data_IF_704256239188
#
_entry.id   IF_704256239188
#
_cell.length_a   1.000
_cell.length_b   1.000
_cell.length_c   1.000
_cell.angle_alpha   90.00
_cell.angle_beta   90.00
_cell.angle_gamma   90.00
#
_symmetry.space_group_name_H-M   'P 1'
#
loop_
_entity.id
_entity.type
_entity.pdbx_description
1 polymer ?
#
# COMPACT_ATOMS: atom_id res chain seq x y z
N UNK A 1 -66.17 -46.12 2.40
CA UNK A 1 -66.15 -45.67 1.42
C UNK A 1 -65.27 -45.47 0.53
N UNK A 2 -65.47 -46.81 -0.45
CA UNK A 2 -64.14 -47.03 -1.56
C UNK A 2 -64.51 -46.42 -2.26
N UNK A 3 -63.24 -45.68 -3.03
CA UNK A 3 -63.74 -45.34 -4.62
C UNK A 3 -63.28 -43.93 -5.09
N UNK A 4 -61.97 -43.96 -5.24
CA UNK A 4 -61.60 -42.85 -6.42
C UNK A 4 -59.70 -43.40 -6.28
N UNK A 5 -59.45 -43.98 -7.23
CA UNK A 5 -57.75 -43.86 -7.90
C UNK A 5 -57.70 -43.26 -8.92
N UNK A 6 -56.28 -42.79 -8.67
CA UNK A 6 -55.92 -42.33 -9.78
C UNK A 6 -55.94 -41.23 -10.71
N UNK A 7 -55.64 -40.16 -10.39
CA UNK A 7 -54.88 -38.94 -11.00
C UNK A 7 -54.51 -38.06 -10.26
N UNK A 8 -52.65 -38.46 -9.96
CA UNK A 8 -51.98 -37.06 -9.28
C UNK A 8 -50.64 -37.18 -10.14
N UNK A 9 -50.47 -37.99 -11.22
CA UNK A 9 -49.25 -37.46 -12.00
C UNK A 9 -49.31 -36.40 -13.35
N UNK A 10 -48.63 -35.50 -12.89
CA UNK A 10 -48.27 -34.09 -13.81
C UNK A 10 -49.59 -33.22 -13.52
N UNK A 11 -49.08 -32.01 -12.46
CA UNK A 11 -49.21 -30.64 -12.33
C UNK A 11 -48.61 -30.05 -11.29
N UNK A 12 -47.29 -29.63 -11.81
CA UNK A 12 -46.33 -29.07 -10.69
C UNK A 12 -45.28 -29.05 -10.91
N UNK A 13 -45.06 -28.41 -12.92
CA UNK A 13 -43.72 -27.86 -13.55
C UNK A 13 -44.10 -26.57 -14.49
N UNK A 14 -44.75 -26.03 -13.24
CA UNK A 14 -43.92 -23.97 -13.94
C UNK A 14 -44.18 -23.25 -12.32
N UNK A 15 -43.06 -23.24 -11.93
CA UNK A 15 -43.04 -21.64 -10.91
C UNK A 15 -41.37 -21.93 -10.07
N UNK A 16 -40.69 -21.73 -11.21
CA UNK A 16 -39.24 -20.66 -10.36
C UNK A 16 -38.33 -20.48 -11.59
N UNK A 17 -38.71 -19.59 -12.53
CA UNK A 17 -38.18 -19.09 -13.52
C UNK A 17 -38.02 -17.83 -12.93
N UNK A 18 -37.92 -16.87 -12.09
CA UNK A 18 -37.20 -15.24 -11.68
C UNK A 18 -36.67 -14.75 -13.22
N UNK A 19 -36.92 -13.12 -13.56
CA UNK A 19 -36.43 -12.98 -14.81
C UNK A 19 -34.85 -12.83 -14.90
N UNK A 20 -34.25 -13.68 -15.57
CA UNK A 20 -32.98 -13.59 -15.78
C UNK A 20 -32.54 -12.39 -16.39
N UNK A 21 -31.60 -11.95 -15.45
CA UNK A 21 -31.18 -10.83 -15.81
C UNK A 21 -30.39 -10.95 -17.36
N UNK A 22 -31.08 -10.57 -18.04
CA UNK A 22 -30.07 -10.65 -19.56
C UNK A 22 -30.12 -9.26 -20.55
N UNK A 23 -29.47 -8.24 -19.81
CA UNK A 23 -28.77 -7.45 -20.68
C UNK A 23 -27.37 -7.47 -20.28
N UNK A 24 -26.31 -7.72 -20.56
CA UNK A 24 -25.06 -7.90 -20.85
C UNK A 24 -24.15 -6.69 -19.89
N UNK A 25 -23.66 -6.47 -19.33
CA UNK A 25 -22.39 -5.53 -19.22
C UNK A 25 -21.70 -5.17 -19.78
N UNK A 26 -21.64 -5.80 -20.91
CA UNK A 26 -20.70 -5.87 -21.89
C UNK A 26 -20.27 -4.49 -22.65
N UNK A 27 -21.64 -4.08 -22.87
CA UNK A 27 -21.49 -2.51 -23.27
C UNK A 27 -21.34 -1.53 -22.96
N UNK A 28 -21.59 -1.38 -21.38
CA UNK A 28 -21.07 -0.40 -20.42
C UNK A 28 -20.45 -0.50 -19.74
N UNK A 29 -19.34 -1.99 -19.94
CA UNK A 29 -18.03 -1.90 -19.73
C UNK A 29 -17.05 -1.26 -20.46
N UNK A 30 -17.53 -1.94 -21.19
CA UNK A 30 -16.27 -1.66 -22.69
C UNK A 30 -16.05 -0.03 -22.91
N UNK A 31 -17.65 0.81 -22.42
CA UNK A 31 -17.44 2.34 -22.70
C UNK A 31 -17.23 2.97 -21.49
N UNK A 32 -16.99 2.28 -20.35
CA UNK A 32 -16.28 2.69 -19.02
C UNK A 32 -14.38 2.68 -19.58
N UNK A 33 -14.28 1.72 -19.48
CA UNK A 33 -12.81 1.33 -20.21
C UNK A 33 -12.51 2.39 -21.69
N UNK A 34 -13.26 2.43 -22.17
CA UNK A 34 -12.98 3.25 -23.02
C UNK A 34 -13.02 5.10 -22.86
N UNK A 35 -13.43 5.12 -22.44
CA UNK A 35 -13.69 6.79 -21.39
C UNK A 35 -12.53 6.61 -20.46
N UNK A 36 -12.25 5.79 -19.52
CA UNK A 36 -10.75 5.78 -18.67
C UNK A 36 -9.60 6.27 -19.55
N UNK A 37 -9.19 5.14 -20.60
CA UNK A 37 -8.35 5.58 -21.67
C UNK A 37 -7.81 6.47 -22.09
N UNK A 38 -9.37 7.04 -23.04
CA UNK A 38 -9.22 8.35 -23.94
C UNK A 38 -9.09 9.59 -22.62
N UNK A 39 -9.41 9.41 -21.58
CA UNK A 39 -8.80 10.35 -20.31
C UNK A 39 -7.82 10.66 -20.17
N UNK A 40 -7.20 9.21 -20.18
CA UNK A 40 -5.61 8.97 -20.00
C UNK A 40 -4.95 9.30 -20.54
N UNK A 41 -5.06 8.89 -22.27
CA UNK A 41 -4.68 9.61 -23.05
C UNK A 41 -4.81 11.36 -23.48
N UNK A 42 -5.40 11.91 -23.22
CA UNK A 42 -6.15 13.44 -22.77
C UNK A 42 -5.01 13.62 -21.90
N UNK A 43 -5.24 13.28 -20.89
CA UNK A 43 -4.23 13.84 -19.67
C UNK A 43 -2.29 14.21 -20.17
N UNK A 44 -2.18 12.61 -20.42
CA UNK A 44 -0.43 12.35 -21.01
C UNK A 44 -0.09 13.75 -21.96
N UNK A 45 -0.92 13.04 -23.27
CA UNK A 45 -0.99 14.20 -24.43
C UNK A 45 -1.06 15.36 -23.82
N UNK A 46 -2.16 16.08 -23.00
CA UNK A 46 -2.05 17.61 -21.98
C UNK A 46 -0.34 17.59 -21.71
N UNK A 47 -0.29 17.14 -20.49
CA UNK A 47 1.30 17.14 -20.03
C UNK A 47 2.32 17.18 -20.40
N UNK A 48 2.43 16.32 -22.27
CA UNK A 48 3.47 16.34 -22.86
C UNK A 48 3.38 17.92 -23.47
N UNK A 49 2.24 18.37 -24.25
CA UNK A 49 2.30 19.76 -24.91
C UNK A 49 3.09 20.73 -24.18
N UNK A 50 1.94 20.79 -22.48
CA UNK A 50 2.26 21.63 -21.36
C UNK A 50 3.73 21.59 -21.04
N UNK A 51 4.76 20.48 -21.30
CA UNK A 51 5.99 20.51 -21.04
C UNK A 51 6.72 20.91 -22.48
N UNK A 52 6.36 21.43 -23.45
CA UNK A 52 7.34 21.94 -24.51
C UNK A 52 6.26 23.63 -24.62
N UNK A 53 5.47 24.18 -23.77
CA UNK A 53 4.84 25.56 -23.64
C UNK A 53 5.64 26.18 -22.68
N UNK A 54 6.02 27.72 -23.39
CA UNK A 54 7.10 28.78 -22.36
C UNK A 54 6.03 28.98 -21.14
N UNK A 55 4.83 29.27 -21.70
CA UNK A 55 3.86 29.58 -20.39
C UNK A 55 4.30 28.15 -18.94
N UNK A 56 4.74 27.68 -19.41
CA UNK A 56 5.32 26.40 -18.26
C UNK A 56 6.47 26.55 -17.81
N UNK A 57 7.20 27.20 -18.45
CA UNK A 57 9.04 26.57 -18.58
C UNK A 57 9.60 27.81 -17.65
N UNK A 58 10.65 27.15 -16.39
CA UNK A 58 11.26 27.50 -15.60
C UNK A 58 12.39 27.85 -15.96
N UNK A 59 12.75 28.96 -16.09
CA UNK A 59 14.05 29.16 -16.25
C UNK A 59 15.64 28.74 -15.21
N UNK A 60 14.71 28.54 -13.97
CA UNK A 60 15.30 28.20 -12.73
C UNK A 60 15.74 26.89 -12.81
N UNK A 61 14.76 26.11 -13.37
CA UNK A 61 14.91 24.38 -13.60
C UNK A 61 15.13 24.09 -15.02
N UNK A 62 15.33 25.01 -15.75
CA UNK A 62 15.61 24.92 -17.42
C UNK A 62 14.70 23.55 -18.01
N UNK A 63 13.57 23.88 -17.08
CA UNK A 63 12.39 22.35 -17.86
C UNK A 63 10.85 23.08 -17.30
N UNK A 64 9.99 22.49 -17.40
CA UNK A 64 8.33 22.49 -17.45
C UNK A 64 8.82 22.77 -15.23
N UNK A 65 7.87 24.28 -14.71
CA UNK A 65 8.21 24.52 -13.47
C UNK A 65 7.71 23.33 -12.50
N UNK A 66 8.08 22.75 -11.32
CA UNK A 66 7.73 22.11 -10.54
C UNK A 66 6.10 21.95 -10.39
N UNK A 67 5.68 23.02 -10.07
CA UNK A 67 4.39 23.40 -9.24
C UNK A 67 3.64 22.31 -10.31
N UNK A 68 3.18 23.03 -11.65
CA UNK A 68 2.26 22.14 -12.98
C UNK A 68 3.02 21.17 -13.19
N UNK A 69 4.09 20.70 -13.13
CA UNK A 69 4.35 18.97 -13.32
C UNK A 69 4.33 18.36 -11.55
N UNK A 70 3.73 18.69 -10.94
CA UNK A 70 3.47 18.17 -9.39
C UNK A 70 1.89 18.00 -9.68
N UNK A 71 0.91 19.13 -10.09
CA UNK A 71 -0.51 18.75 -10.29
C UNK A 71 -0.84 17.87 -11.65
N UNK A 72 0.31 18.03 -13.00
CA UNK A 72 0.09 16.98 -13.51
C UNK A 72 0.04 15.42 -12.96
N UNK A 73 1.05 15.52 -12.75
CA UNK A 73 1.51 14.11 -11.74
C UNK A 73 0.64 13.39 -10.80
N UNK A 74 0.00 14.31 -10.24
CA UNK A 74 -1.43 13.94 -8.83
C UNK A 74 -2.71 13.39 -10.42
N UNK A 75 -3.04 14.08 -10.82
CA UNK A 75 -3.78 13.93 -11.46
C UNK A 75 -3.74 13.09 -12.41
N UNK A 76 -2.60 12.18 -13.26
CA UNK A 76 -2.14 11.38 -14.00
C UNK A 76 -2.47 10.04 -13.22
N UNK A 77 -1.62 10.29 -12.25
CA UNK A 77 -1.20 8.85 -11.16
C UNK A 77 -2.89 8.58 -10.74
N UNK A 78 -3.88 9.46 -10.73
CA UNK A 78 -5.07 9.13 -10.03
C UNK A 78 -6.02 8.62 -11.12
N UNK A 79 -5.88 9.35 -12.53
CA UNK A 79 -6.43 8.52 -13.51
C UNK A 79 -5.88 7.21 -14.36
N UNK A 80 -4.49 6.82 -14.26
CA UNK A 80 -4.14 6.08 -14.55
C UNK A 80 -4.40 4.64 -13.45
N UNK A 81 -4.12 5.28 -11.92
CA UNK A 81 -4.49 4.36 -10.94
C UNK A 81 -6.24 3.98 -11.38
N UNK A 82 -7.43 4.56 -11.12
CA UNK A 82 -8.33 3.90 -11.91
C UNK A 82 -8.62 3.31 -13.09
N UNK A 83 -7.99 3.53 -13.88
CA UNK A 83 -7.73 2.22 -15.46
C UNK A 83 -7.00 1.18 -14.68
N UNK A 84 -6.03 1.16 -14.40
CA UNK A 84 -5.36 -0.31 -13.46
C UNK A 84 -5.86 -0.73 -12.72
N UNK A 85 -6.73 -0.42 -12.01
CA UNK A 85 -7.17 -1.05 -10.85
C UNK A 85 -8.35 -1.78 -11.47
N UNK A 86 -9.02 -1.20 -12.72
CA UNK A 86 -10.18 -1.60 -12.84
C UNK A 86 -10.03 -3.33 -13.57
N UNK A 87 -8.91 -2.66 -14.63
CA UNK A 87 -8.64 -3.70 -14.81
C UNK A 87 -8.29 -5.15 -14.35
N UNK A 88 -7.04 -4.79 -13.48
CA UNK A 88 -6.86 -6.28 -12.99
C UNK A 88 -7.92 -6.50 -12.18
N UNK A 89 -8.51 -5.68 -11.29
CA UNK A 89 -9.71 -6.68 -10.46
C UNK A 89 -10.27 -7.69 -11.21
N UNK A 90 -10.54 -7.65 -12.56
CA UNK A 90 -11.14 -8.23 -13.22
C UNK A 90 -10.48 -9.63 -13.29
N UNK A 91 -8.80 -9.72 -13.12
CA UNK A 91 -8.01 -10.92 -13.36
C UNK A 91 -8.40 -11.65 -11.94
N UNK A 92 -8.24 -10.26 -10.52
CA UNK A 92 -8.47 -10.89 -9.83
C UNK A 92 -9.56 -11.82 -9.35
N UNK A 93 -10.78 -11.07 -9.72
CA UNK A 93 -12.13 -12.02 -9.88
C UNK A 93 -11.76 -13.29 -10.51
N UNK A 94 -11.86 -13.15 -11.80
CA UNK A 94 -10.83 -14.46 -12.92
C UNK A 94 -10.47 -15.65 -12.01
N UNK A 95 -9.48 -15.51 -11.17
CA UNK A 95 -8.77 -15.93 -10.37
C UNK A 95 -9.39 -16.51 -9.10
N UNK A 96 -10.19 -16.12 -8.87
CA UNK A 96 -11.13 -16.59 -7.69
C UNK A 96 -12.22 -17.21 -8.14
N UNK A 97 -12.46 -17.51 -9.61
CA UNK A 97 -13.30 -18.13 -10.08
C UNK A 97 -14.99 -17.46 -10.46
N UNK A 98 -14.85 -16.54 -10.43
CA UNK A 98 -16.01 -15.82 -10.65
C UNK A 98 -16.38 -15.33 -12.10
N UNK A 99 -17.40 -15.46 -12.54
CA UNK A 99 -17.80 -15.10 -13.64
C UNK A 99 -17.77 -13.58 -14.56
N UNK A 100 -17.68 -13.63 -15.70
CA UNK A 100 -17.79 -12.38 -16.31
C UNK A 100 -18.93 -10.86 -16.54
N UNK A 101 -19.57 -11.62 -15.86
CA UNK A 101 -21.17 -11.02 -15.81
C UNK A 101 -20.86 -9.72 -14.67
N UNK A 102 -19.94 -9.48 -13.76
CA UNK A 102 -19.96 -8.33 -12.91
C UNK A 102 -19.67 -6.98 -13.25
N UNK A 103 -20.33 -6.31 -12.76
CA UNK A 103 -19.87 -4.74 -13.17
C UNK A 103 -18.55 -4.88 -12.67
N UNK A 104 -17.91 -3.37 -13.48
CA UNK A 104 -16.53 -3.94 -13.47
C UNK A 104 -16.02 -2.77 -12.47
N UNK A 105 -16.52 -1.84 -11.92
CA UNK A 105 -16.11 -1.17 -10.64
C UNK A 105 -16.10 -2.01 -9.31
N UNK A 106 -15.17 -1.61 -8.65
CA UNK A 106 -15.42 -2.47 -7.48
C UNK A 106 -16.47 -2.42 -6.48
N UNK A 107 -16.87 -3.53 -5.79
CA UNK A 107 -17.92 -3.37 -5.11
C UNK A 107 -17.86 -3.13 -3.72
N UNK A 108 -18.84 -2.51 -2.61
CA UNK A 108 -18.15 -2.59 -1.13
C UNK A 108 -17.93 -3.51 -0.16
N UNK A 109 -18.03 -4.96 -0.81
CA UNK A 109 -17.22 -6.08 -0.17
C UNK A 109 -15.84 -6.07 -1.13
N UNK A 110 -15.66 -5.42 -1.43
CA UNK A 110 -14.15 -6.11 -2.41
C UNK A 110 -13.31 -4.43 -2.01
N UNK A 111 -14.07 -3.45 -1.31
CA UNK A 111 -13.11 -2.03 -0.93
C UNK A 111 -13.42 -2.29 0.46
N UNK A 112 -14.03 -2.99 1.43
CA UNK A 112 -13.97 -3.29 3.08
C UNK A 112 -12.26 -3.83 3.74
N UNK A 113 -11.88 -3.20 4.42
CA UNK A 113 -10.92 -3.53 4.55
C UNK A 113 -10.98 -4.32 6.32
N UNK A 114 -12.06 -4.73 6.32
CA UNK A 114 -12.00 -5.89 7.47
C UNK A 114 -14.01 -6.35 7.48
N UNK A 115 -13.57 -7.83 6.94
CA UNK A 115 -14.45 -9.00 7.24
C UNK A 115 -14.90 -9.46 8.41
N UNK A 116 -15.86 -8.77 8.71
CA UNK A 116 -17.09 -9.32 10.17
C UNK A 116 -17.61 -10.20 9.94
N UNK A 117 -17.45 -11.51 8.95
CA UNK A 117 -17.89 -12.33 8.91
C UNK A 117 -17.11 -13.37 9.32
N UNK A 118 -15.48 -13.09 9.15
CA UNK A 118 -14.76 -14.16 9.69
C UNK A 118 -14.41 -13.71 11.20
N UNK A 119 -14.73 -14.76 12.14
CA UNK A 119 -14.78 -14.79 13.27
C UNK A 119 -13.16 -14.60 13.92
N UNK A 120 -12.89 -13.79 14.09
CA UNK A 120 -11.48 -13.20 15.30
C UNK A 120 -11.23 -12.21 16.09
N UNK A 121 -10.97 -13.04 17.21
CA UNK A 121 -9.63 -13.80 17.39
C UNK A 121 -10.23 -15.19 18.11
N UNK A 122 -9.95 -16.02 17.41
CA UNK A 122 -10.56 -17.69 18.04
C UNK A 122 -11.23 -17.46 19.20
N UNK A 123 -12.45 -17.90 19.82
CA UNK A 123 -12.86 -17.56 20.91
C UNK A 123 -11.36 -18.67 22.05
N UNK A 124 -11.89 -19.42 21.62
CA UNK A 124 -10.94 -20.78 22.52
C UNK A 124 -9.56 -20.50 22.48
N UNK A 125 -9.37 -19.82 22.19
CA UNK A 125 -7.64 -19.21 21.75
C UNK A 125 -7.56 -18.21 23.37
N UNK A 126 -8.84 -17.40 23.85
CA UNK A 126 -8.66 -16.45 24.61
C UNK A 126 -8.58 -16.46 26.05
N UNK A 127 -7.66 -16.15 26.53
CA UNK A 127 -7.55 -15.74 28.54
C UNK A 127 -9.23 -15.72 29.06
N UNK A 128 -9.30 -15.92 30.21
CA UNK A 128 -10.57 -15.55 30.64
C UNK A 128 -10.72 -14.04 30.85
N UNK A 129 -9.77 -13.28 31.06
CA UNK A 129 -10.24 -12.01 31.13
C UNK A 129 -10.52 -11.05 29.86
N UNK A 130 -9.64 -11.35 29.02
CA UNK A 130 -9.62 -11.27 27.41
C UNK A 130 -11.36 -12.22 26.17
N UNK A 131 -11.81 -12.93 26.77
CA UNK A 131 -13.11 -13.83 26.20
C UNK A 131 -13.63 -11.99 26.95
N UNK A 132 -13.96 -11.70 28.86
CA UNK A 132 -14.65 -10.61 29.07
C UNK A 132 -14.72 -9.40 28.16
N UNK A 133 -13.59 -9.21 27.47
CA UNK A 133 -13.17 -7.85 26.69
C UNK A 133 -14.11 -8.00 25.33
N UNK A 134 -13.75 -9.50 24.82
CA UNK A 134 -14.21 -9.80 23.58
C UNK A 134 -15.94 -9.69 23.26
N UNK A 135 -16.51 -9.80 24.29
CA UNK A 135 -17.72 -9.30 24.43
C UNK A 135 -18.45 -8.07 24.67
N UNK A 136 -18.15 -6.86 24.22
CA UNK A 136 -18.16 -5.69 23.71
C UNK A 136 -18.63 -5.55 22.66
N UNK A 137 -19.33 -4.07 21.86
CA UNK A 137 -19.93 -4.22 20.80
C UNK A 137 -18.73 -3.82 20.22
N UNK A 138 -18.33 -4.55 19.29
CA UNK A 138 -17.04 -3.60 18.01
C UNK A 138 -16.39 -4.25 17.02
N UNK A 139 -15.61 -4.05 17.16
CA UNK A 139 -14.50 -4.81 17.01
C UNK A 139 -13.18 -4.27 18.11
N UNK A 140 -13.25 -5.50 19.16
CA UNK A 140 -12.49 -5.14 20.39
C UNK A 140 -10.86 -4.95 20.24
N UNK A 141 -10.62 -6.18 19.26
CA UNK A 141 -9.16 -6.52 19.16
C UNK A 141 -8.90 -5.89 17.95
N UNK A 142 -7.91 -5.08 17.63
CA UNK A 142 -7.50 -3.59 16.74
C UNK A 142 -6.97 -4.32 15.15
N UNK A 143 -6.97 -5.36 14.52
CA UNK A 143 -7.03 -6.57 13.86
C UNK A 143 -7.64 -6.42 12.63
N UNK A 144 -7.53 -5.58 11.25
CA UNK A 144 -8.35 -5.70 10.41
C UNK A 144 -7.89 -7.04 9.53
N UNK A 145 -8.84 -7.78 8.61
CA UNK A 145 -8.46 -8.98 8.45
C UNK A 145 -9.67 -9.20 6.99
N UNK A 146 -8.89 -10.04 6.07
CA UNK A 146 -10.18 -10.35 5.11
C UNK A 146 -9.91 -12.04 4.85
N UNK A 147 -10.88 -12.60 4.22
CA UNK A 147 -10.17 -13.83 3.01
C UNK A 147 -9.00 -14.06 2.43
N UNK A 148 -8.42 -14.98 2.36
CA UNK A 148 -7.39 -14.77 1.11
C UNK A 148 -7.84 -14.59 -0.42
N UNK A 149 -8.96 -15.12 -0.79
CA UNK A 149 -9.61 -14.86 -2.08
C UNK A 149 -10.22 -13.45 -2.03
N UNK A 150 -9.91 -12.50 -0.94
CA UNK A 150 -10.34 -10.83 -0.91
C UNK A 150 -9.01 -10.75 -1.36
N UNK A 151 -7.86 -11.16 -0.49
CA UNK A 151 -6.57 -10.86 -0.76
C UNK A 151 -6.32 -10.82 -2.06
N UNK A 152 -6.44 -11.96 -2.65
CA UNK A 152 -6.07 -12.31 -3.69
C UNK A 152 -6.41 -11.03 -4.88
N UNK A 153 -7.63 -10.42 -4.50
CA UNK A 153 -8.37 -9.66 -5.59
C UNK A 153 -7.44 -8.41 -4.91
N UNK A 154 -7.64 -7.78 -4.09
CA UNK A 154 -6.52 -6.73 -3.42
C UNK A 154 -5.00 -6.71 -4.13
N UNK A 155 -4.66 -7.24 -3.68
CA UNK A 155 -2.87 -8.14 -4.65
C UNK A 155 -3.45 -7.13 -5.88
N UNK A 156 -4.19 -8.35 -7.33
CA UNK A 156 -4.18 -7.90 -8.17
C UNK A 156 -4.58 -6.29 -8.54
N UNK A 157 -5.27 -5.14 -7.37
CA UNK A 157 -5.66 -4.25 -7.67
C UNK A 157 -4.53 -3.75 -7.60
N UNK A 158 -3.45 -3.81 -6.48
CA UNK A 158 -2.47 -3.00 -6.19
C UNK A 158 -1.39 -3.24 -6.88
N UNK A 159 -1.67 -4.65 -7.96
CA UNK A 159 -0.36 -4.71 -8.94
C UNK A 159 -0.97 -3.29 -10.00
N UNK A 160 -2.63 -3.07 -10.30
CA UNK A 160 -2.51 -2.79 -11.05
C UNK A 160 -2.38 -1.11 -10.56
N UNK A 161 -2.43 -0.88 -9.51
CA UNK A 161 -1.88 0.49 -9.07
C UNK A 161 -0.42 1.01 -9.38
N UNK A 162 0.54 -0.31 -8.96
CA UNK A 162 1.95 -0.09 -9.23
C UNK A 162 2.27 -0.15 -10.96
N UNK A 163 1.33 -0.71 -11.62
CA UNK A 163 1.62 -0.33 -13.02
C UNK A 163 1.27 1.22 -13.45
N UNK A 164 0.30 1.69 -12.84
CA UNK A 164 -0.54 3.25 -13.08
C UNK A 164 1.20 4.19 -12.18
N UNK A 165 1.19 3.48 -11.46
CA UNK A 165 3.08 4.34 -10.85
C UNK A 165 4.08 4.17 -11.85
N UNK A 166 4.15 3.10 -12.06
CA UNK A 166 4.92 2.54 -13.20
C UNK A 166 5.48 4.14 -14.14
N UNK A 167 4.17 3.76 -15.03
CA UNK A 167 3.39 4.25 -16.31
C UNK A 167 3.91 6.32 -15.99
N UNK A 168 3.45 6.19 -15.21
CA UNK A 168 3.30 8.19 -14.67
C UNK A 168 4.81 8.17 -14.45
N UNK A 169 4.95 7.90 -13.89
CA UNK A 169 6.57 7.97 -12.94
C UNK A 169 7.68 7.73 -14.55
N UNK A 170 7.53 7.26 -15.38
CA UNK A 170 8.25 6.67 -16.45
C UNK A 170 7.72 7.99 -17.58
N UNK A 171 6.55 8.12 -17.75
CA UNK A 171 6.55 9.38 -18.74
C UNK A 171 6.54 10.84 -18.22
N UNK A 172 6.74 11.03 -16.31
CA UNK A 172 6.93 12.35 -16.56
C UNK A 172 8.48 12.42 -16.48
N UNK A 173 9.48 11.30 -16.02
CA UNK A 173 10.64 11.18 -16.12
C UNK A 173 11.17 11.38 -17.57
N UNK A 174 10.58 11.00 -18.54
CA UNK A 174 11.26 11.00 -19.79
C UNK A 174 10.51 11.94 -20.58
N UNK A 175 9.56 12.28 -20.48
CA UNK A 175 8.80 13.66 -21.11
C UNK A 175 8.54 14.89 -20.69
N UNK A 176 8.64 14.83 -19.08
CA UNK A 176 9.05 16.11 -18.58
C UNK A 176 9.81 16.76 -17.86
N UNK A 177 10.60 15.83 -17.14
CA UNK A 177 11.96 16.06 -17.12
C UNK A 177 13.25 15.93 -17.59
N UNK A 178 12.95 15.07 -18.85
CA UNK A 178 14.21 14.84 -19.38
C UNK A 178 15.33 13.72 -18.62
N UNK A 179 14.66 12.74 -17.64
CA UNK A 179 15.71 12.18 -17.32
C UNK A 179 15.24 10.91 -17.28
N UNK A 180 16.08 10.06 -16.95
CA UNK A 180 16.06 8.35 -16.79
C UNK A 180 15.29 8.08 -15.27
N UNK A 181 15.04 6.95 -15.27
CA UNK A 181 14.40 6.25 -13.73
C UNK A 181 16.16 5.90 -13.05
N UNK A 182 16.99 5.62 -13.44
CA UNK A 182 17.95 4.70 -13.19
C UNK A 182 18.77 6.63 -12.18
N UNK A 183 18.11 7.96 -13.47
CA UNK A 183 18.87 8.92 -11.76
C UNK A 183 17.94 9.50 -10.79
N UNK A 184 16.79 8.98 -10.79
CA UNK A 184 16.11 8.85 -9.72
C UNK A 184 16.21 7.86 -8.82
N UNK A 185 16.97 6.99 -8.72
CA UNK A 185 17.30 5.49 -7.79
C UNK A 185 17.21 4.17 -8.27
N UNK A 186 16.48 4.43 -10.09
CA UNK A 186 16.31 3.03 -10.34
C UNK A 186 16.82 2.67 -10.79
N UNK A 187 18.13 2.25 -10.88
CA UNK A 187 19.03 1.63 -11.64
C UNK A 187 19.05 0.26 -11.66
N UNK A 188 18.28 -0.78 -12.75
CA UNK A 188 18.30 -2.19 -12.46
C UNK A 188 19.67 -2.59 -12.58
N UNK A 189 20.92 -2.87 -11.73
CA UNK A 189 21.89 -3.28 -11.56
C UNK A 189 21.98 -3.91 -10.61
N UNK A 190 23.40 -4.76 -10.25
CA UNK A 190 23.72 -5.55 -9.31
C UNK A 190 23.57 -5.03 -8.08
N UNK A 191 23.67 -3.71 -7.88
CA UNK A 191 23.79 -2.88 -6.07
C UNK A 191 22.17 -2.87 -6.11
N UNK A 192 21.16 -2.43 -6.66
CA UNK A 192 19.74 -2.55 -6.90
C UNK A 192 19.61 -3.46 -5.65
N UNK A 193 20.06 -5.25 -5.91
CA UNK A 193 19.31 -6.30 -4.93
C UNK A 193 20.02 -6.36 -4.40
N UNK A 194 21.61 -5.71 -3.59
CA UNK A 194 22.03 -5.76 -2.75
C UNK A 194 21.36 -4.85 -1.45
N UNK A 195 21.26 -4.09 -2.18
CA UNK A 195 20.52 -2.55 -1.47
C UNK A 195 19.27 -3.08 -1.34
N UNK A 196 18.73 -3.55 -1.77
CA UNK A 196 17.07 -4.39 -1.37
C UNK A 196 17.04 -5.42 -0.28
N UNK A 197 17.89 -6.34 -0.24
CA UNK A 197 18.37 -6.79 0.62
C UNK A 197 18.69 -6.92 2.02
N UNK A 198 19.76 -5.78 2.12
CA UNK A 198 20.13 -4.77 3.14
C UNK A 198 18.99 -4.44 3.93
N UNK A 199 18.10 -3.45 3.26
CA UNK A 199 16.72 -2.65 3.46
C UNK A 199 15.71 -3.91 3.99
N UNK A 200 15.38 -4.60 3.05
CA UNK A 200 14.86 -6.01 3.87
C UNK A 200 15.16 -6.61 5.45
N UNK A 201 16.58 -6.57 5.20
CA UNK A 201 16.85 -7.28 6.82
C UNK A 201 16.68 -6.22 7.65
N UNK A 202 17.04 -4.93 7.27
CA UNK A 202 16.75 -3.92 8.01
C UNK A 202 15.18 -3.39 8.52
N UNK A 203 14.74 -3.53 7.29
CA UNK A 203 13.33 -3.51 7.67
C UNK A 203 12.67 -4.57 8.95
N UNK A 204 13.08 -5.68 8.64
CA UNK A 204 12.53 -7.31 9.18
C UNK A 204 13.15 -6.68 11.00
N UNK A 205 14.61 -6.20 10.52
CA UNK A 205 15.23 -6.37 12.27
C UNK A 205 14.72 -5.46 13.11
N UNK A 206 13.87 -4.65 12.73
CA UNK A 206 13.53 -2.93 13.30
C UNK A 206 12.10 -3.33 13.88
N UNK A 207 11.10 -3.98 13.22
CA UNK A 207 10.20 -4.69 13.41
C UNK A 207 10.03 -5.98 14.43
N UNK A 208 11.10 -6.75 14.10
CA UNK A 208 11.36 -7.53 15.12
C UNK A 208 11.51 -7.16 16.96
N UNK A 209 12.11 -6.01 16.79
CA UNK A 209 12.52 -5.16 17.92
C UNK A 209 11.16 -4.94 18.36
N UNK A 210 10.26 -4.34 17.63
CA UNK A 210 8.47 -3.25 18.37
C UNK A 210 8.23 -4.76 18.80
N UNK A 211 7.99 -6.30 17.64
CA UNK A 211 7.35 -7.05 18.40
C UNK A 211 7.60 -8.11 19.69
N UNK A 212 9.15 -8.08 19.88
CA UNK A 212 9.40 -8.43 20.75
C UNK A 212 9.41 -7.40 22.25
N UNK A 213 9.61 -5.90 21.77
CA UNK A 213 9.52 -5.29 23.39
C UNK A 213 7.88 -5.16 23.48
N UNK A 214 7.13 -5.15 22.31
CA UNK A 214 5.85 -5.47 22.64
C UNK A 214 4.51 -6.58 23.44
N UNK A 215 5.91 -7.49 23.16
CA UNK A 215 5.29 -8.96 23.44
C UNK A 215 5.87 -9.21 25.01
N UNK A 216 7.07 -8.66 25.45
CA UNK A 216 7.50 -8.33 26.52
C UNK A 216 7.02 -7.37 27.66
N UNK A 217 6.33 -6.50 27.18
CA UNK A 217 5.63 -5.34 27.73
C UNK A 217 4.05 -5.96 28.12
N UNK A 218 3.77 -7.14 27.47
CA UNK A 218 2.20 -7.90 27.37
C UNK A 218 1.40 -6.80 26.45
N UNK A 219 1.88 -5.83 25.67
CA UNK A 219 0.90 -5.05 24.65
C UNK A 219 0.14 -5.92 23.68
N UNK A 220 0.90 -6.80 23.41
CA UNK A 220 0.22 -8.32 22.51
C UNK A 220 0.25 -8.94 23.35
N UNK A 221 -0.28 -10.47 23.14
CA UNK A 221 -0.33 -11.99 23.78
C UNK A 221 -0.33 -12.53 22.17
N UNK A 222 0.58 -13.64 22.48
CA UNK A 222 0.97 -14.90 21.55
C UNK A 222 -0.24 -15.52 21.56
N UNK A 223 -1.12 -15.68 20.21
CA UNK A 223 -1.91 -17.10 20.32
C UNK A 223 -2.02 -17.94 19.29
N UNK A 224 -0.86 -18.12 18.75
CA UNK A 224 -0.59 -19.32 17.53
C UNK A 224 0.32 -18.99 16.38
N UNK A 225 1.23 -20.17 15.94
CA UNK A 225 1.24 -19.87 14.60
C UNK A 225 0.83 -20.35 13.03
N UNK A 226 1.16 -20.17 12.78
CA UNK A 226 0.08 -20.54 10.91
C UNK A 226 -1.27 -20.15 10.59
N UNK A 227 -1.63 -18.96 11.18
CA UNK A 227 -3.35 -18.75 11.13
C UNK A 227 -3.33 -18.21 9.88
N UNK A 228 -4.50 -18.52 9.32
CA UNK A 228 -5.31 -18.17 8.03
C UNK A 228 -6.55 -17.57 9.19
N UNK A 229 -7.41 -16.57 8.20
CA UNK A 229 -8.15 -15.81 9.01
C UNK A 229 -9.73 -17.05 8.21
N UNK A 230 -9.58 -17.26 7.10
CA UNK A 230 -10.61 -18.14 6.48
C UNK A 230 -10.13 -19.39 7.04
N UNK A 231 -10.14 -20.50 7.71
CA UNK A 231 -10.00 -21.64 8.10
C UNK A 231 -10.03 -23.00 6.46
N UNK A 232 -10.88 -22.42 5.87
CA UNK A 232 -11.08 -23.42 4.51
C UNK A 232 -10.42 -22.60 3.61
N UNK A 233 -9.26 -22.20 3.79
CA UNK A 233 -8.23 -21.68 2.74
C UNK A 233 -6.67 -22.22 3.45
N UNK A 234 -5.94 -22.07 2.20
CA UNK A 234 -4.10 -22.60 2.45
C UNK A 234 -3.29 -21.67 2.81
N UNK A 235 -2.87 -21.66 4.04
CA UNK A 235 -1.53 -20.95 4.35
C UNK A 235 -1.21 -19.98 3.32
N UNK A 236 -0.22 -20.76 2.56
CA UNK A 236 0.89 -20.87 1.59
C UNK A 236 0.28 -19.73 0.24
N UNK A 237 -1.03 -20.22 -0.13
CA UNK A 237 -1.95 -19.44 -1.34
C UNK A 237 -2.17 -17.95 -0.77
N UNK A 238 -2.43 -17.58 0.98
CA UNK A 238 -2.91 -16.53 1.52
C UNK A 238 -1.58 -15.76 1.92
N UNK A 239 -0.72 -16.34 1.89
CA UNK A 239 0.75 -15.70 2.20
C UNK A 239 1.17 -15.14 0.89
N UNK A 240 1.07 -15.96 -0.03
CA UNK A 240 2.08 -15.90 -1.58
C UNK A 240 0.91 -14.56 -1.96
N UNK A 241 -0.12 -13.96 -1.79
CA UNK A 241 -1.31 -13.13 -2.03
C UNK A 241 -0.56 -11.73 -1.27
N UNK A 242 -0.69 -12.04 0.00
CA UNK A 242 -0.13 -10.77 1.48
C UNK A 242 1.83 -10.50 0.62
N UNK A 243 2.01 -11.44 0.03
CA UNK A 243 3.83 -10.99 -0.23
C UNK A 243 3.30 -10.47 -1.50
N UNK A 244 2.80 -10.54 -2.63
CA UNK A 244 2.34 -9.94 -3.97
C UNK A 244 2.10 -8.70 -3.61
N UNK A 245 0.94 -8.35 -2.74
CA UNK A 245 0.13 -7.38 -2.19
C UNK A 245 1.43 -6.34 -1.26
N UNK A 246 2.51 -6.37 -0.49
CA UNK A 246 3.07 -5.71 0.21
C UNK A 246 4.32 -5.51 -0.93
N UNK A 247 4.63 -5.99 -1.44
CA UNK A 247 5.70 -5.75 -2.79
C UNK A 247 5.18 -4.68 -3.24
N UNK A 248 4.00 -4.61 -3.95
CA UNK A 248 3.40 -3.81 -4.67
C UNK A 248 2.95 -2.47 -4.08
N UNK A 249 3.06 -2.50 -2.53
CA UNK A 249 2.60 -1.03 -1.73
C UNK A 249 4.02 -0.20 -1.72
N UNK A 250 5.29 -1.26 -1.53
CA UNK A 250 6.57 -0.69 -1.70
C UNK A 250 6.64 0.00 -3.10
N UNK A 251 6.78 -0.90 -3.99
CA UNK A 251 6.69 0.26 -4.96
C UNK A 251 5.87 1.32 -5.69
N UNK A 252 4.56 0.80 -5.35
CA UNK A 252 3.58 1.90 -5.25
C UNK A 252 3.86 3.03 -5.00
N UNK A 253 4.33 3.34 -3.22
CA UNK A 253 4.77 4.50 -2.54
C UNK A 253 6.26 5.46 -2.79
N UNK A 254 7.20 4.05 -2.72
CA UNK A 254 8.57 4.36 -2.95
C UNK A 254 8.91 5.11 -4.24
N UNK A 255 8.50 4.59 -5.58
CA UNK A 255 8.41 4.74 -6.98
C UNK A 255 8.68 6.85 -7.24
N UNK A 256 7.25 7.07 -6.66
CA UNK A 256 6.58 8.21 -7.01
C UNK A 256 7.61 9.13 -5.66
N UNK A 257 7.20 8.40 -4.53
CA UNK A 257 7.49 9.34 -3.40
C UNK A 257 9.26 9.71 -3.41
N UNK A 258 9.62 8.61 -3.21
CA UNK A 258 11.29 8.87 -2.68
C UNK A 258 12.22 8.56 -3.66
N UNK A 259 11.54 8.25 -4.80
CA UNK A 259 12.32 7.92 -6.67
C UNK A 259 11.86 9.88 -7.08
N UNK A 260 10.73 9.59 -7.56
CA UNK A 260 10.40 10.59 -8.16
C UNK A 260 10.27 12.44 -7.20
N UNK A 261 9.41 12.50 -6.27
CA UNK A 261 8.77 13.77 -5.81
C UNK A 261 10.12 14.41 -5.22
N UNK A 262 10.84 13.27 -4.18
CA UNK A 262 12.11 13.73 -3.53
C UNK A 262 13.44 14.68 -4.44
N UNK A 263 13.63 13.41 -5.56
CA UNK A 263 14.61 14.51 -6.34
C UNK A 263 14.02 15.55 -7.11
N UNK A 264 13.41 15.75 -7.85
CA UNK A 264 12.82 17.26 -8.19
C UNK A 264 12.70 18.36 -7.19
N UNK A 265 11.71 17.88 -6.09
CA UNK A 265 11.77 18.69 -4.99
C UNK A 265 13.07 19.37 -4.58
N UNK A 266 13.77 18.32 -4.52
CA UNK A 266 15.62 18.63 -4.14
C UNK A 266 16.01 19.73 -5.18
N UNK A 267 15.58 19.28 -6.34
CA UNK A 267 16.28 20.07 -7.56
C UNK A 267 15.47 21.62 -7.91
N UNK A 268 14.19 21.62 -7.54
CA UNK A 268 13.78 23.05 -7.32
C UNK A 268 13.93 23.71 -6.14
N UNK A 269 14.10 23.25 -5.26
CA UNK A 269 14.30 24.17 -3.80
C UNK A 269 15.85 24.86 -4.06
N UNK A 270 16.94 24.05 -4.51
CA UNK A 270 18.46 24.54 -4.83
C UNK A 270 17.96 25.64 -5.98
N UNK A 271 17.30 25.71 -6.99
CA UNK A 271 16.75 26.25 -8.52
C UNK A 271 16.05 27.73 -7.53
N UNK A 272 14.61 27.58 -7.15
CA UNK A 272 14.34 28.65 -6.68
C UNK A 272 14.40 29.38 -5.24
N UNK A 273 15.16 29.16 -4.54
CA UNK A 273 15.87 29.21 -3.40
C UNK A 273 16.98 29.55 -3.27
N UNK A 274 17.73 29.41 -4.01
CA UNK A 274 19.16 29.12 -3.68
C UNK A 274 20.16 28.75 -2.71
N UNK A 275 19.22 27.80 -2.65
CA UNK A 275 19.44 26.63 -1.20
C UNK A 275 20.83 25.68 -1.08
N UNK A 276 21.83 25.65 -0.38
CA UNK A 276 22.81 24.99 -0.45
C UNK A 276 21.72 23.23 -0.82
N UNK A 277 22.93 22.44 -1.03
CA UNK A 277 22.58 20.89 -1.60
C UNK A 277 21.84 20.28 -0.22
N UNK A 278 22.09 20.08 0.67
CA UNK A 278 22.33 19.92 1.87
C UNK A 278 20.55 20.26 2.48
N UNK A 279 20.63 21.29 2.40
CA UNK A 279 19.24 22.27 2.74
C UNK A 279 18.29 21.93 2.20
N UNK A 280 18.23 21.74 0.55
CA UNK A 280 17.52 21.65 -0.72
C UNK A 280 16.74 20.03 -0.46
N UNK A 281 17.86 19.26 0.34
CA UNK A 281 17.41 17.48 0.03
C UNK A 281 16.57 17.37 0.96
N UNK A 282 17.15 18.40 2.49
CA UNK A 282 16.13 18.52 3.70
C UNK A 282 14.69 18.50 3.81
N UNK A 283 14.73 19.89 2.75
CA UNK A 283 13.67 20.64 2.52
C UNK A 283 12.98 19.63 1.60
N UNK A 284 13.15 18.36 0.88
CA UNK A 284 11.86 17.93 0.14
C UNK A 284 12.13 16.93 1.02
N UNK A 285 12.77 15.93 2.01
CA UNK A 285 12.32 15.20 2.50
C UNK A 285 11.33 15.54 3.29
N UNK A 286 11.63 16.49 3.79
CA UNK A 286 9.91 16.92 4.56
C UNK A 286 8.91 17.69 3.92
N UNK A 287 8.73 17.56 3.17
CA UNK A 287 7.93 18.13 2.23
C UNK A 287 7.13 16.10 1.64
N UNK A 288 8.24 15.46 1.37
CA UNK A 288 7.72 14.12 0.50
C UNK A 288 6.98 13.81 2.22
N UNK A 289 7.33 13.94 3.02
CA UNK A 289 6.89 13.08 4.20
C UNK A 289 5.74 13.66 4.18
N UNK A 290 5.88 14.98 4.79
CA UNK A 290 4.14 15.56 4.33
C UNK A 290 3.19 15.33 3.96
N UNK A 291 3.49 14.82 2.30
CA UNK A 291 2.60 14.33 1.50
C UNK A 291 2.08 12.95 1.79
N UNK A 292 3.10 11.82 2.14
CA UNK A 292 2.89 10.71 2.90
C UNK A 292 2.01 10.57 3.88
N UNK A 293 1.98 11.74 4.78
CA UNK A 293 0.66 11.78 5.90
C UNK A 293 -0.21 12.00 4.83
N UNK A 294 -0.69 12.37 3.87
CA UNK A 294 -1.80 12.81 3.30
C UNK A 294 -2.61 11.37 2.94
N UNK A 295 -1.68 10.68 2.23
CA UNK A 295 -2.04 9.69 1.85
C UNK A 295 -2.46 8.26 2.62
N UNK A 296 -2.13 8.54 4.24
CA UNK A 296 -2.40 7.73 5.17
C UNK A 296 -3.81 8.42 5.75
N UNK A 297 -4.23 9.39 6.13
CA UNK A 297 -5.37 10.07 6.10
C UNK A 297 -6.92 9.07 6.10
N UNK A 298 -6.99 8.02 4.90
CA UNK A 298 -8.15 7.59 4.74
C UNK A 298 -8.12 6.09 5.54
N UNK A 299 -7.16 5.72 6.50
CA UNK A 299 -6.77 4.68 6.27
C UNK A 299 -6.96 4.25 7.71
N UNK A 300 -7.19 2.98 8.22
CA UNK A 300 -7.64 2.67 9.64
C UNK A 300 -6.98 2.95 10.45
N UNK A 301 -7.59 3.93 11.79
CA UNK A 301 -6.95 4.22 12.22
C UNK A 301 -5.66 5.69 12.08
N UNK A 302 -5.32 5.81 10.90
CA UNK A 302 -5.08 7.36 10.27
C UNK A 302 -4.97 8.30 10.85
N UNK A 303 -6.72 8.93 11.02
CA UNK A 303 -6.84 9.93 11.26
C UNK A 303 -6.47 10.43 12.64
N UNK A 304 -5.94 9.31 13.73
CA UNK A 304 -5.33 9.53 15.05
C UNK A 304 -4.16 10.59 15.01
N UNK A 305 -3.47 12.02 15.57
CA UNK A 305 -2.50 12.47 16.07
C UNK A 305 -1.39 12.10 15.89
N UNK A 306 -1.11 11.30 16.99
CA UNK A 306 -0.06 10.24 17.01
C UNK A 306 0.50 9.38 15.56
N UNK A 307 -0.80 8.65 14.92
CA UNK A 307 -0.41 7.95 13.80
C UNK A 307 -0.04 8.56 12.80
N UNK A 308 -0.21 9.86 12.59
CA UNK A 308 0.28 11.03 11.31
C UNK A 308 1.85 11.70 12.24
N UNK A 309 2.08 11.82 13.21
CA UNK A 309 3.12 11.90 13.62
C UNK A 309 4.25 11.09 13.63
N UNK A 310 3.75 9.70 13.74
CA UNK A 310 4.85 8.93 13.35
C UNK A 310 4.99 8.40 11.86
N UNK A 311 3.82 8.49 10.94
CA UNK A 311 3.83 8.64 9.70
C UNK A 311 4.97 9.35 9.05
N UNK A 312 4.92 10.47 9.32
CA UNK A 312 5.28 12.04 9.17
C UNK A 312 7.32 11.58 9.40
N UNK A 313 7.53 10.98 10.85
CA UNK A 313 8.64 10.74 11.31
C UNK A 313 9.25 9.12 9.95
N UNK A 314 8.14 8.54 9.66
CA UNK A 314 8.84 7.44 9.01
C UNK A 314 8.69 7.88 7.72
N UNK A 315 7.98 8.48 7.14
CA UNK A 315 8.43 9.49 5.83
C UNK A 315 9.98 9.76 5.97
N UNK A 316 10.01 10.54 6.85
CA UNK A 316 11.56 11.04 7.06
C UNK A 316 12.43 9.87 7.17
N UNK A 317 12.56 9.24 7.93
CA UNK A 317 13.30 8.04 7.68
C UNK A 317 13.14 7.29 6.14
N UNK A 318 12.24 7.08 5.79
CA UNK A 318 12.51 6.66 3.96
C UNK A 318 13.03 7.20 3.39
N UNK A 319 12.73 8.62 3.39
CA UNK A 319 13.44 9.64 2.68
C UNK A 319 15.22 9.34 3.08
N UNK A 320 15.74 9.41 4.36
CA UNK A 320 16.64 8.82 4.64
C UNK A 320 17.83 8.02 4.11
N UNK A 321 16.55 6.95 3.51
CA UNK A 321 17.05 5.70 3.00
C UNK A 321 17.44 5.93 1.48
N UNK A 322 16.86 6.50 1.08
CA UNK A 322 17.24 7.06 -0.70
C UNK A 322 18.60 7.94 0.11
N UNK A 323 18.97 9.06 0.54
CA UNK A 323 19.65 10.26 1.14
C UNK A 323 20.90 9.52 1.24
N UNK A 324 21.14 8.22 2.23
CA UNK A 324 22.27 7.92 2.63
C UNK A 324 22.57 7.21 1.80
N UNK A 325 22.16 5.80 1.10
CA UNK A 325 22.58 5.20 0.07
C UNK A 325 22.92 5.52 -1.78
N UNK A 326 23.53 7.11 -1.36
CA UNK A 326 23.53 7.95 -2.65
C UNK A 326 22.45 8.42 -3.70
N UNK A 327 20.75 8.48 -3.05
CA UNK A 327 19.97 8.87 -4.36
C UNK A 327 19.40 7.33 -4.81
N UNK A 328 19.78 6.04 -4.36
CA UNK A 328 19.45 4.96 -5.07
C UNK A 328 18.30 4.31 -4.08
N UNK A 329 17.10 3.55 -4.78
CA UNK A 329 16.02 3.23 -4.53
C UNK A 329 15.79 1.96 -3.95
N UNK A 330 17.14 1.38 -4.18
CA UNK A 330 16.87 -0.01 -3.62
C UNK A 330 16.72 -0.61 -2.29
N UNK A 331 17.53 -0.13 -1.33
CA UNK A 331 17.37 -0.32 -0.09
C UNK A 331 16.12 0.87 0.87
N UNK A 332 15.47 1.68 0.57
CA UNK A 332 14.06 2.28 0.32
C UNK A 332 13.00 1.33 0.43
N UNK A 333 12.93 0.30 -0.78
CA UNK A 333 12.06 -0.71 -1.45
C UNK A 333 12.40 -1.84 -0.64
N UNK A 334 13.61 -2.45 -0.19
CA UNK A 334 13.71 -3.38 0.62
C UNK A 334 13.31 -3.58 2.22
N UNK A 335 13.75 -2.43 2.61
CA UNK A 335 13.25 -1.68 3.77
C UNK A 335 11.38 -1.29 4.16
N UNK A 336 10.83 -0.88 3.39
CA UNK A 336 9.63 -0.75 3.46
C UNK A 336 9.34 -1.86 3.15
N UNK A 337 9.37 -3.41 2.29
CA UNK A 337 8.96 -4.09 1.66
C UNK A 337 9.11 -5.02 3.33
N UNK A 338 9.96 -5.15 3.30
CA UNK A 338 10.58 -5.47 5.02
C UNK A 338 9.65 -5.52 6.17
N UNK A 339 9.45 -3.95 6.12
CA UNK A 339 8.87 -3.45 7.69
C UNK A 339 7.18 -4.04 7.81
N UNK A 340 6.64 -3.80 6.27
CA UNK A 340 5.40 -4.37 6.22
C UNK A 340 5.37 -6.16 6.58
N UNK A 341 5.72 -6.19 5.20
CA UNK A 341 5.51 -8.15 5.46
C UNK A 341 5.75 -8.80 6.71
N UNK A 342 7.08 -8.17 7.55
CA UNK A 342 7.11 -8.38 8.57
C UNK A 342 6.27 -8.29 10.04
N UNK A 343 5.54 -7.22 10.14
CA UNK A 343 4.78 -6.30 10.59
C UNK A 343 3.24 -7.44 10.53
N UNK A 344 2.58 -7.50 9.31
CA UNK A 344 1.94 -8.43 9.40
C UNK A 344 1.63 -9.68 9.19
N UNK A 345 2.56 -10.05 8.48
CA UNK A 345 1.95 -11.30 8.05
C UNK A 345 3.04 -12.38 8.69
N UNK A 346 4.24 -11.70 9.06
CA UNK A 346 5.33 -12.38 10.15
C UNK A 346 4.92 -12.49 11.58
N UNK A 347 4.30 -11.45 11.90
CA UNK A 347 4.18 -11.25 13.15
C UNK A 347 2.04 -10.74 13.90
N UNK A 348 1.66 -10.74 13.03
CA UNK A 348 0.23 -11.07 13.23
C UNK A 348 -0.19 -9.40 13.64
N UNK A 349 0.26 -8.56 13.47
CA UNK A 349 -0.01 -6.64 13.55
C UNK A 349 -0.56 -6.43 12.58
N UNK A 350 -1.30 -5.16 13.14
CA UNK A 350 -1.28 -4.03 12.04
C UNK A 350 -0.78 -3.52 11.19
N UNK A 351 -0.86 -3.46 9.82
CA UNK A 351 0.19 -2.26 9.05
C UNK A 351 -0.82 -1.40 8.59
N UNK A 352 -0.46 0.25 9.07
CA UNK A 352 -1.32 0.92 8.52
C UNK A 352 -2.67 0.62 8.01
N UNK A 353 -3.22 -0.28 8.88
CA UNK A 353 -5.08 -0.78 9.06
C UNK A 353 -5.18 -1.08 7.51
N UNK A 354 -4.17 -1.89 6.92
CA UNK A 354 -4.12 -3.10 6.03
C UNK A 354 -4.43 -4.20 6.20
N UNK A 355 -5.47 -4.86 5.92
CA UNK A 355 -6.31 -6.32 6.35
C UNK A 355 -4.99 -7.04 6.13
N UNK A 356 -5.11 -8.37 6.98
CA UNK A 356 -4.00 -9.37 6.54
C UNK A 356 -5.56 -10.86 6.62
N UNK A 357 -4.53 -11.63 5.54
CA UNK A 357 -5.44 -12.85 5.14
C UNK A 357 -4.80 -14.34 5.44
N UNK A 358 -3.21 -14.20 6.20
CA UNK A 358 -3.05 -15.05 6.79
C UNK A 358 -1.46 -14.35 7.83
N UNK A 359 -1.07 -15.18 8.98
CA UNK A 359 -0.13 -14.96 9.68
C UNK A 359 0.98 -15.69 9.76
N UNK A 360 2.33 -15.63 10.41
CA UNK A 360 3.13 -16.66 10.74
C UNK A 360 2.86 -17.43 12.24
N UNK A 361 2.86 -15.82 12.93
CA UNK A 361 2.60 -15.54 14.15
C UNK A 361 1.74 -15.22 14.86
N UNK A 362 0.47 -14.90 14.80
CA UNK A 362 -0.98 -14.72 15.10
C UNK A 362 -0.72 -14.40 16.66
N UNK A 363 -1.22 -12.59 16.85
CA UNK A 363 -0.91 -12.60 18.22
C UNK A 363 -2.26 -11.70 18.31
N UNK A 364 -2.55 -11.24 19.72
CA UNK A 364 -4.10 -10.22 20.06
C UNK A 364 -3.46 -9.04 20.54
N UNK A 365 -3.54 -8.15 20.19
CA UNK A 365 -4.08 -6.42 20.40
C UNK A 365 -4.39 -6.54 21.80
N UNK A 366 -3.93 -5.85 23.08
CA UNK A 366 -4.28 -5.40 24.52
C UNK A 366 -5.56 -4.24 24.05
N UNK A 367 -6.78 -4.68 24.12
CA UNK A 367 -7.59 -3.66 23.94
C UNK A 367 -7.54 -2.04 24.85
N UNK A 368 -6.78 -2.63 25.73
CA UNK A 368 -7.00 -0.73 26.46
C UNK A 368 -5.33 -0.28 26.30
N UNK A 369 -4.38 -1.32 25.61
CA UNK A 369 -3.29 -0.36 25.13
C UNK A 369 -2.84 -0.20 23.52
N UNK A 370 -4.10 0.28 23.69
CA UNK A 370 -4.41 0.80 22.16
C UNK A 370 -3.30 2.19 21.56
N UNK A 371 -2.82 3.29 22.69
CA UNK A 371 -2.32 3.66 22.26
C UNK A 371 -0.46 3.73 22.46
N UNK A 372 -0.19 2.77 22.95
CA UNK A 372 0.99 2.04 23.10
C UNK A 372 1.17 1.30 21.72
N UNK A 373 0.33 0.51 21.88
CA UNK A 373 0.79 -0.23 20.39
C UNK A 373 -0.31 0.07 18.97
N UNK A 374 -0.45 0.77 19.29
CA UNK A 374 -1.11 2.03 18.17
C UNK A 374 -2.26 1.56 17.33
N UNK A 375 -2.95 -0.02 18.23
CA UNK A 375 -4.49 0.07 17.70
C UNK A 375 -4.57 -0.46 16.21
N UNK A 376 -5.37 -0.18 15.52
CA UNK A 376 -6.07 -0.60 14.08
C UNK A 376 -5.05 0.05 13.08
N UNK A 377 -4.16 0.73 13.29
CA UNK A 377 -3.11 1.77 12.77
C UNK A 377 -2.29 0.96 12.80
N UNK A 378 -2.28 -0.24 13.79
CA UNK A 378 -0.96 -0.94 14.29
C UNK A 378 0.33 -0.11 14.84
N UNK A 379 2.01 -0.78 15.11
CA UNK A 379 2.57 -0.47 15.43
C UNK A 379 2.90 0.84 14.97
N UNK A 380 3.20 1.13 13.62
CA UNK A 380 2.93 2.62 13.26
C UNK A 380 2.76 3.66 14.08
N UNK A 381 1.14 3.21 14.84
CA UNK A 381 0.48 4.86 15.18
C UNK A 381 0.95 4.17 16.95
N UNK A 382 1.79 3.60 17.32
CA UNK A 382 2.28 3.26 18.44
C UNK A 382 3.56 3.76 19.06
N UNK A 383 3.87 3.84 20.38
CA UNK A 383 4.74 4.45 20.79
C UNK A 383 6.28 3.64 20.25
N UNK A 384 6.61 2.60 19.61
CA UNK A 384 7.58 1.81 19.43
C UNK A 384 8.27 2.30 17.90
N UNK A 385 7.33 2.52 17.23
CA UNK A 385 7.51 3.09 16.23
C UNK A 385 8.99 4.09 15.35
N UNK A 386 8.65 5.39 16.15
CA UNK A 386 9.67 6.65 16.22
C UNK A 386 11.52 6.15 16.57
N UNK A 387 11.37 5.28 17.47
CA UNK A 387 12.34 4.30 17.92
C UNK A 387 13.23 3.35 17.16
N UNK A 388 12.00 2.72 16.88
CA UNK A 388 11.89 1.65 15.83
C UNK A 388 12.94 2.27 14.01
N UNK A 389 12.05 3.06 13.83
CA UNK A 389 12.57 4.41 12.80
C UNK A 389 14.15 4.82 12.89
N UNK A 390 14.38 5.68 13.99
CA UNK A 390 15.55 5.99 14.32
C UNK A 390 16.81 4.70 14.55
N UNK A 391 16.32 3.59 15.11
CA UNK A 391 17.28 2.88 14.85
C UNK A 391 17.74 2.48 13.39
N UNK A 392 16.28 1.88 12.57
CA UNK A 392 16.76 1.45 11.52
C UNK A 392 17.67 2.57 10.48
N UNK A 393 17.82 3.89 10.92
CA UNK A 393 18.45 5.21 9.76
C UNK A 393 20.10 4.95 10.85
N UNK A 394 20.24 4.78 11.93
CA UNK A 394 21.57 4.17 12.87
C UNK A 394 22.18 3.23 11.95
N UNK A 395 21.72 2.31 11.58
CA UNK A 395 21.48 1.13 11.14
C UNK A 395 21.76 1.50 9.77
N UNK A 396 21.51 1.62 8.78
CA UNK A 396 21.52 2.08 7.96
C UNK A 396 23.08 3.21 7.78
N UNK A 397 23.03 4.48 8.65
CA UNK A 397 24.56 4.98 8.83
C UNK A 397 25.59 3.93 9.04
N UNK A 398 25.26 3.39 9.74
CA UNK A 398 26.77 2.35 9.86
C UNK A 398 27.28 1.25 8.92
N UNK A 399 25.90 0.85 7.78
CA UNK A 399 26.14 0.18 6.69
C UNK A 399 27.35 1.30 5.30
N UNK A 400 26.48 2.70 5.42
CA UNK A 400 26.83 3.40 4.17
C UNK A 400 27.30 4.50 4.26
N UNK A 401 27.87 4.85 5.98
CA UNK A 401 28.12 6.14 6.09
C UNK A 401 27.34 7.22 5.91
N UNK A 402 27.84 8.20 5.65
CA UNK A 402 27.94 10.08 5.57
C UNK A 402 28.48 9.99 4.06
N UNK A 403 27.48 10.28 2.98
CA UNK A 403 28.17 10.74 1.47
C UNK A 403 28.44 12.10 1.63
N UNK A 404 29.56 11.65 0.46
CA UNK A 404 30.10 12.89 -0.22
C UNK A 404 28.92 13.76 -0.55
N UNK A 405 28.34 14.68 0.13
CA UNK A 405 27.14 15.59 -0.47
C UNK A 405 27.54 17.24 -1.25
N UNK A 406 29.30 16.93 -0.81
CA UNK A 406 29.78 18.63 -1.15
C UNK A 406 30.70 18.01 -2.80
N UNK A 407 30.82 16.92 -3.20
CA UNK A 407 31.24 16.47 -4.00
C UNK A 407 30.33 16.38 -5.12
N UNK A 408 29.30 16.43 -5.03
CA UNK A 408 28.03 15.42 -5.72
C UNK A 408 27.28 16.97 -6.55
N UNK A 409 27.09 16.88 -8.15
CA UNK A 409 26.65 18.07 -8.20
C UNK A 409 25.21 17.65 -7.97
N UNK A 410 23.73 18.83 -8.80
CA UNK A 410 22.70 18.85 -8.10
C UNK A 410 22.21 17.14 -9.03
N UNK A 411 20.77 16.82 -7.96
CA UNK A 411 20.59 15.46 -8.17
C UNK A 411 19.77 14.83 -9.55
#
# INVERSE_FOLDING_TARGET
AMGRQAAAGKAAKNEARGPKAKAGAGPANALLVGARVTLLLFILGFGYAASTAEVFHSSAEGKMHILPRFVFFIVAQAAATELFVTLLLQLGRWLCGETASAAWEPTREELAVNDPKLPWPPAHLLSGELRALASKPGQPFFLNHVSGRHRCKDACMRVGMNLASLLVVCFTCRCLDGRSLASIGLALDGALIVDMSAGLAVGFGIVFFIFAAELALGWISFLRCFEVLDPSEGFAACIFWDVVFHLNVALNEELPLRGWMLHNLADAFAAHFSAPPLLAIFLAVLTESGFFVTMHLQSPGGSRFQSMLNIFVGGIAAGLNVMLTGGRLGFALGWHFGWNITMGNVFGLSTSGIPISATAVSVLPHPEKRALHGGEFGPEGGLAAPLAYGLGVLLLWAMYGLPDWAARAPL
#
